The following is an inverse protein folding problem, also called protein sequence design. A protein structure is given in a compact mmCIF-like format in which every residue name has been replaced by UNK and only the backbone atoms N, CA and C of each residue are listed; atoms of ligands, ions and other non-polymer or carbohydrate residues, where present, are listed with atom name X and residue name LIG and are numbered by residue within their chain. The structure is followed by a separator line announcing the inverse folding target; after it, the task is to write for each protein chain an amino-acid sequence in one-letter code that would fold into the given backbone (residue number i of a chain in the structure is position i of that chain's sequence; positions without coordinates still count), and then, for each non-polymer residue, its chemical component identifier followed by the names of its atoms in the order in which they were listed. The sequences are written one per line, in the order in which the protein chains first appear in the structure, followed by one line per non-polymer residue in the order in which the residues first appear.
data_IF_571888096827
#
_entry.id   IF_571888096827
#
_cell.length_a   1.000
_cell.length_b   1.000
_cell.length_c   1.000
_cell.angle_alpha   90.00
_cell.angle_beta   90.00
_cell.angle_gamma   90.00
#
_symmetry.space_group_name_H-M   'P 1'
#
loop_
_entity.id
_entity.type
_entity.pdbx_description
1 polymer ?
#
# COMPACT_ATOMS: atom_id res chain seq x y z
N UNK A 1 22.40 27.31 18.13
CA UNK A 1 21.75 26.53 17.20
C UNK A 1 20.08 26.19 17.72
N UNK A 2 19.07 26.71 17.27
CA UNK A 2 17.58 26.37 17.94
C UNK A 2 17.30 25.04 18.30
N UNK A 3 17.12 24.24 19.01
CA UNK A 3 16.47 23.12 18.85
C UNK A 3 15.44 23.12 18.05
N UNK A 4 15.12 21.84 16.93
CA UNK A 4 14.47 21.63 16.28
C UNK A 4 12.85 21.68 16.57
N UNK A 5 12.18 22.89 16.30
CA UNK A 5 10.83 23.45 16.98
C UNK A 5 10.17 21.79 17.02
N UNK A 6 9.76 21.43 17.87
CA UNK A 6 8.91 19.66 17.99
C UNK A 6 7.52 20.26 17.13
N UNK A 7 7.52 19.44 15.59
CA UNK A 7 5.96 19.55 14.86
C UNK A 7 4.80 18.96 15.83
N UNK A 8 4.17 20.17 16.00
CA UNK A 8 2.69 19.62 16.68
C UNK A 8 1.63 19.44 15.70
N UNK A 9 1.61 20.28 14.43
CA UNK A 9 0.69 20.10 13.46
C UNK A 9 1.09 19.72 11.85
N UNK A 10 0.54 19.04 11.27
CA UNK A 10 0.88 18.64 9.88
C UNK A 10 -0.17 18.48 9.07
N UNK A 11 -0.15 19.36 7.20
CA UNK A 11 -1.25 19.06 6.75
C UNK A 11 -0.44 18.07 5.68
N UNK A 12 -1.27 17.25 5.37
CA UNK A 12 -1.56 16.33 4.59
C UNK A 12 -2.45 16.41 3.47
N UNK A 13 -1.63 15.97 2.01
CA UNK A 13 -2.22 15.99 1.44
C UNK A 13 -2.46 15.04 -0.13
N UNK A 14 -3.49 14.20 0.07
CA UNK A 14 -3.58 13.19 -0.75
C UNK A 14 -5.00 13.50 -2.04
N UNK A 15 -4.72 12.79 -3.17
CA UNK A 15 -5.67 12.55 -4.13
C UNK A 15 -6.66 11.52 -3.84
N UNK A 16 -5.74 10.10 -2.57
CA UNK A 16 -6.50 8.54 -2.62
C UNK A 16 -7.28 8.99 -0.92
N UNK A 17 -8.31 9.37 -1.10
CA UNK A 17 -8.90 9.16 0.38
C UNK A 17 -10.31 8.86 0.42
N UNK A 18 -11.03 8.11 0.90
CA UNK A 18 -13.00 7.70 1.16
C UNK A 18 -13.12 8.26 0.01
N UNK A 19 -14.51 7.34 -0.74
CA UNK A 19 -14.88 6.03 -0.45
C UNK A 19 -13.71 5.10 -1.07
N UNK A 20 -12.55 5.63 -1.19
CA UNK A 20 -11.67 4.42 -2.22
C UNK A 20 -11.16 3.68 -0.82
N UNK A 21 -10.98 2.00 -1.45
CA UNK A 21 -10.69 0.93 -0.47
C UNK A 21 -8.91 0.67 -0.87
N UNK A 22 -8.25 0.85 -0.15
CA UNK A 22 -6.82 0.97 -1.43
C UNK A 22 -5.61 0.84 -0.14
N UNK A 23 -4.40 0.69 0.00
CA UNK A 23 -3.24 0.30 0.60
C UNK A 23 -3.11 1.94 0.73
N UNK A 24 -3.06 2.80 -0.08
CA UNK A 24 -2.61 4.20 0.32
C UNK A 24 -3.34 4.49 1.50
N UNK A 25 -4.74 4.74 1.39
CA UNK A 25 -5.73 5.57 2.15
C UNK A 25 -5.70 4.77 3.34
N UNK A 26 -5.51 3.34 3.28
CA UNK A 26 -5.27 2.63 4.96
C UNK A 26 -4.04 3.26 5.33
N UNK A 27 -2.96 3.32 4.98
CA UNK A 27 -1.56 3.51 5.40
C UNK A 27 -2.03 5.01 5.89
N UNK A 28 -2.09 5.99 4.93
CA UNK A 28 -3.03 7.62 5.84
C UNK A 28 -3.37 7.61 7.16
N UNK A 29 -4.50 7.02 6.96
CA UNK A 29 -5.37 6.75 7.76
C UNK A 29 -4.95 6.17 8.93
N UNK A 30 -4.44 4.77 9.17
CA UNK A 30 -3.67 4.69 10.38
C UNK A 30 -1.86 5.53 10.71
N UNK A 31 -1.61 6.10 9.78
CA UNK A 31 -0.84 7.29 10.15
C UNK A 31 -1.07 8.34 10.73
N UNK A 32 -2.18 9.14 10.52
CA UNK A 32 -2.83 10.35 10.95
C UNK A 32 -2.84 9.54 12.28
N UNK A 33 -4.32 8.74 12.56
CA UNK A 33 -4.32 8.07 13.96
C UNK A 33 -3.68 8.05 14.72
N UNK A 34 -2.27 7.39 14.88
CA UNK A 34 -0.79 7.48 15.26
C UNK A 34 -0.25 8.62 15.84
N UNK A 35 -0.55 9.43 14.30
CA UNK A 35 0.24 11.18 14.70
C UNK A 35 -0.81 11.62 15.71
N UNK A 36 -2.13 11.52 16.06
CA UNK A 36 -3.00 12.02 16.83
C UNK A 36 -2.67 11.38 17.92
N UNK A 37 -2.82 10.47 18.68
CA UNK A 37 -2.10 9.54 19.42
C UNK A 37 -0.83 9.80 20.01
N UNK A 38 0.63 10.46 19.23
CA UNK A 38 1.35 10.91 19.70
C UNK A 38 1.26 12.58 20.02
N UNK A 39 -0.13 13.33 20.05
CA UNK A 39 -0.43 14.29 20.23
C UNK A 39 -0.07 15.70 19.07
N UNK A 40 -0.09 14.66 17.84
CA UNK A 40 0.23 15.72 16.79
C UNK A 40 -0.96 15.78 15.81
N UNK A 41 -1.24 17.01 15.66
CA UNK A 41 -2.64 17.61 14.88
C UNK A 41 -2.59 16.76 13.34
N UNK A 42 -3.43 16.52 12.70
CA UNK A 42 -3.54 16.18 11.33
C UNK A 42 -4.77 16.59 10.62
N UNK A 43 -3.89 18.01 10.37
CA UNK A 43 -5.39 18.51 8.66
C UNK A 43 -4.83 17.74 7.52
N UNK A 44 -6.06 17.28 6.60
CA UNK A 44 -6.65 16.74 5.56
C UNK A 44 -6.86 16.95 4.18
N UNK A 45 -6.44 17.32 3.69
CA UNK A 45 -6.62 18.06 2.46
C UNK A 45 -6.81 17.53 1.44
N UNK A 46 -8.27 16.71 1.28
CA UNK A 46 -8.65 15.29 0.16
C UNK A 46 -9.37 15.92 -0.79
N UNK A 47 -9.51 14.84 -2.25
CA UNK A 47 -10.66 15.16 -3.16
C UNK A 47 -12.11 16.04 -2.30
N UNK A 48 -12.67 15.45 -0.81
CA UNK A 48 -13.83 15.93 -0.90
C UNK A 48 -14.10 17.49 -0.54
N UNK A 49 -13.25 18.12 -0.40
CA UNK A 49 -13.27 19.18 -0.77
C UNK A 49 -13.07 20.32 -1.86
N UNK A 50 -13.35 19.61 -3.15
CA UNK A 50 -13.73 19.93 -4.62
C UNK A 50 -14.02 19.70 -5.40
N UNK A 51 -14.46 20.00 -6.25
CA UNK A 51 -14.74 19.86 -7.18
C UNK A 51 -14.55 18.26 -8.37
N UNK A 52 -14.91 17.15 -8.44
CA UNK A 52 -14.06 16.42 -9.41
C UNK A 52 -14.48 15.38 -10.49
N UNK A 53 -13.85 14.84 -11.48
CA UNK A 53 -13.84 14.52 -12.39
C UNK A 53 -13.47 12.83 -12.56
N UNK A 54 -14.11 11.76 -12.91
CA UNK A 54 -13.93 10.00 -12.73
C UNK A 54 -12.45 10.01 -13.25
N UNK A 55 -11.44 9.74 -12.87
CA UNK A 55 -10.49 9.12 -13.50
C UNK A 55 -10.72 8.12 -14.79
N UNK A 56 -10.23 8.30 -15.94
CA UNK A 56 -10.91 7.41 -16.91
C UNK A 56 -10.51 6.00 -17.18
N UNK A 57 -9.43 5.55 -16.71
CA UNK A 57 -8.89 4.37 -16.36
C UNK A 57 -9.44 3.75 -14.91
N UNK A 58 -9.93 4.49 -13.85
CA UNK A 58 -10.75 4.17 -12.73
C UNK A 58 -10.91 4.64 -12.54
N UNK A 59 -12.69 4.84 -12.78
CA UNK A 59 -13.64 5.62 -12.56
C UNK A 59 -13.91 6.35 -10.46
N UNK A 60 -13.96 5.15 -10.26
CA UNK A 60 -13.47 5.23 -8.68
C UNK A 60 -12.27 6.18 -7.85
N UNK A 61 -11.31 6.38 -8.59
CA UNK A 61 -10.83 7.66 -8.36
C UNK A 61 -10.72 8.89 -9.19
N UNK A 62 -11.27 9.69 -7.73
CA UNK A 62 -11.32 10.78 -8.18
C UNK A 62 -10.33 11.99 -8.75
N UNK A 63 -10.58 13.14 -9.82
CA UNK A 63 -9.65 13.96 -9.95
C UNK A 63 -10.02 15.22 -9.61
N UNK A 64 -9.31 15.97 -8.48
CA UNK A 64 -10.03 16.90 -7.80
C UNK A 64 -9.07 18.62 -9.45
N UNK A 65 -10.08 19.21 -9.20
CA UNK A 65 -10.23 19.94 -9.90
C UNK A 65 -9.52 21.62 -9.12
N UNK A 66 -8.27 21.00 -8.97
CA UNK A 66 -7.50 22.42 -7.59
C UNK A 66 -6.98 22.68 -8.22
N UNK A 67 -6.51 23.96 -7.87
CA UNK A 67 -5.91 25.27 -8.08
C UNK A 67 -4.80 25.83 -7.20
N UNK A 68 -3.22 25.97 -7.68
CA UNK A 68 -2.38 26.35 -6.36
C UNK A 68 -2.67 26.93 -5.45
N UNK A 69 -3.50 28.14 -6.37
CA UNK A 69 -3.66 29.18 -5.36
C UNK A 69 -4.82 29.01 -4.34
N UNK A 70 -6.16 28.21 -4.29
CA UNK A 70 -6.64 27.22 -3.35
C UNK A 70 -5.99 26.43 -2.74
N UNK A 71 -5.00 25.71 -2.73
CA UNK A 71 -4.10 24.63 -1.75
C UNK A 71 -3.13 25.79 -0.95
N UNK A 72 -2.75 26.67 -1.90
CA UNK A 72 -1.81 27.49 -1.05
C UNK A 72 -2.61 28.12 0.26
N UNK A 73 -3.73 29.34 0.13
CA UNK A 73 -4.60 29.40 1.19
C UNK A 73 -5.19 28.68 2.20
N UNK A 74 -5.77 27.25 1.61
CA UNK A 74 -5.59 26.16 2.48
C UNK A 74 -4.60 25.72 3.85
N UNK A 75 -3.58 25.54 3.15
CA UNK A 75 -2.37 25.61 3.30
C UNK A 75 -1.95 26.12 4.62
N UNK A 76 -2.00 27.74 4.00
CA UNK A 76 -1.75 28.92 5.09
C UNK A 76 -3.21 28.34 6.25
N UNK A 77 -4.32 28.46 6.54
CA UNK A 77 -5.04 28.57 7.25
C UNK A 77 -5.58 26.84 7.93
N UNK A 78 -4.43 25.81 7.85
CA UNK A 78 -3.79 25.09 8.90
C UNK A 78 -2.98 25.35 9.52
N UNK A 79 -2.08 26.51 9.14
CA UNK A 79 -1.53 27.06 10.13
C UNK A 79 -0.60 25.69 10.85
N UNK A 80 -0.52 24.77 9.75
CA UNK A 80 0.88 23.26 10.02
C UNK A 80 2.38 24.04 9.87
N UNK A 81 2.59 23.03 11.14
CA UNK A 81 4.18 23.11 11.04
C UNK A 81 5.33 22.21 9.89
N UNK A 82 4.45 21.25 9.27
CA UNK A 82 4.89 20.64 8.46
C UNK A 82 4.19 20.52 7.27
N UNK A 83 4.24 19.86 5.81
CA UNK A 83 3.77 19.36 4.87
C UNK A 83 4.02 17.91 4.71
N UNK A 84 2.94 17.56 3.98
CA UNK A 84 3.07 15.74 3.40
C UNK A 84 2.39 16.07 2.25
N UNK A 85 2.79 15.30 1.12
CA UNK A 85 2.13 15.00 -0.04
C UNK A 85 2.42 14.02 -0.64
N UNK A 86 1.27 13.22 -0.03
CA UNK A 86 1.49 11.67 -0.28
C UNK A 86 0.93 11.04 -1.67
N UNK A 87 0.42 12.14 -2.63
CA UNK A 87 0.37 11.28 -3.90
C UNK A 87 0.22 12.60 -5.36
N UNK A 88 1.11 11.70 -6.31
CA UNK A 88 1.14 12.49 -7.43
C UNK A 88 -0.09 13.02 -8.06
N UNK A 89 -1.38 13.03 -7.62
CA UNK A 89 -1.97 13.35 -8.41
C UNK A 89 -2.61 14.69 -8.50
N UNK A 90 -3.89 15.33 -9.22
CA UNK A 90 -3.91 16.74 -9.22
C UNK A 90 -3.57 17.39 -8.09
N UNK A 91 -4.01 17.30 -6.81
CA UNK A 91 -4.12 17.62 -5.57
C UNK A 91 -2.15 17.74 -5.21
N UNK A 92 -1.73 16.75 -5.06
CA UNK A 92 -0.23 16.59 -4.81
C UNK A 92 -0.03 17.93 -6.20
N UNK A 93 -0.06 18.19 -7.48
CA UNK A 93 1.01 18.77 -8.47
C UNK A 93 0.44 20.09 -7.70
N UNK A 94 -0.53 20.79 -7.31
CA UNK A 94 -1.52 21.88 -6.98
C UNK A 94 -0.19 22.25 -6.15
N UNK A 95 -0.81 21.42 -4.91
CA UNK A 95 0.66 21.66 -3.49
C UNK A 95 1.70 22.21 -3.79
N UNK A 96 2.48 20.97 -4.51
CA UNK A 96 4.01 21.41 -4.59
C UNK A 96 3.90 22.49 -5.74
N UNK A 97 3.50 23.26 -6.44
CA UNK A 97 3.00 24.76 -7.06
C UNK A 97 2.93 25.39 -6.50
N UNK A 98 1.91 25.08 -5.35
CA UNK A 98 1.90 26.39 -3.92
C UNK A 98 3.17 26.56 -2.98
N UNK A 99 4.00 25.40 -2.87
CA UNK A 99 4.80 25.06 -2.40
C UNK A 99 6.45 25.85 -2.96
N UNK A 100 5.97 25.46 -3.53
CA UNK A 100 7.65 26.38 -4.85
C UNK A 100 7.38 27.58 -5.40
N UNK A 101 6.08 28.11 -4.90
CA UNK A 101 6.22 29.78 -4.98
C UNK A 101 6.48 30.18 -3.75
N UNK A 102 5.72 29.84 -2.74
CA UNK A 102 5.97 30.24 -1.01
C UNK A 102 7.38 29.70 -0.43
N UNK A 103 8.10 28.95 -1.15
CA UNK A 103 9.37 28.66 -0.53
C UNK A 103 9.23 27.32 0.58
N UNK A 104 8.13 27.22 0.60
CA UNK A 104 7.82 25.84 1.39
C UNK A 104 8.61 24.85 1.40
N UNK A 105 9.02 23.80 2.65
CA UNK A 105 9.65 22.31 2.49
C UNK A 105 8.92 21.68 2.92
N UNK A 106 8.37 20.20 2.32
CA UNK A 106 7.56 19.32 2.46
C UNK A 106 8.27 18.77 1.68
N UNK A 107 7.88 16.99 2.80
CA UNK A 107 7.74 16.13 2.01
C UNK A 107 7.00 14.93 1.27
N UNK A 108 7.32 14.35 0.54
CA UNK A 108 6.21 13.49 -0.22
C UNK A 108 6.51 11.63 0.01
N UNK A 109 5.71 11.14 -0.55
CA UNK A 109 5.62 9.27 -0.70
C UNK A 109 5.77 8.89 -1.70
N UNK A 110 5.83 7.78 -2.48
CA UNK A 110 5.92 6.92 -3.37
C UNK A 110 5.82 5.66 -3.05
N UNK A 111 4.00 5.60 -2.94
CA UNK A 111 3.06 4.30 -2.55
C UNK A 111 2.78 3.74 -3.83
N UNK A 112 3.00 3.86 -4.99
CA UNK A 112 2.31 3.17 -6.00
C UNK A 112 3.18 3.13 -7.08
N UNK A 113 3.73 1.84 -7.70
CA UNK A 113 4.35 1.74 -9.39
C UNK A 113 3.39 2.29 -10.24
N UNK A 114 3.04 3.45 -10.09
CA UNK A 114 1.87 4.16 -11.19
C UNK A 114 2.75 4.09 -12.69
N UNK A 115 4.12 4.70 -13.02
CA UNK A 115 5.44 4.52 -13.94
C UNK A 115 4.42 2.70 -14.83
N UNK A 116 4.69 1.72 -13.89
CA UNK A 116 4.01 0.37 -14.61
C UNK A 116 2.86 -0.02 -14.51
N UNK A 117 1.87 1.01 -13.96
CA UNK A 117 0.68 0.72 -13.85
C UNK A 117 -0.04 1.24 -15.43
N UNK A 118 0.68 2.64 -15.30
CA UNK A 118 -0.08 3.26 -16.61
C UNK A 118 0.85 2.63 -17.98
N UNK A 119 2.21 2.11 -17.95
CA UNK A 119 2.34 1.39 -19.04
C UNK A 119 2.01 0.31 -19.70
N UNK A 120 1.13 -0.20 -18.73
CA UNK A 120 0.49 -2.05 -18.62
C UNK A 120 -0.36 -1.40 -19.32
N UNK A 121 -0.91 -0.56 -19.56
CA UNK A 121 -2.64 0.35 -19.83
C UNK A 121 -2.77 0.54 -21.06
N UNK A 122 -1.16 1.43 -21.34
CA UNK A 122 -0.99 2.58 -22.34
C UNK A 122 -0.63 2.78 -23.38
N UNK A 123 0.67 1.72 -22.77
CA UNK A 123 2.25 1.52 -23.55
C UNK A 123 2.77 2.96 -23.91
N UNK A 124 2.62 3.91 -22.52
CA UNK A 124 4.09 4.62 -22.49
C UNK A 124 5.13 4.30 -22.18
N UNK A 125 6.26 4.66 -22.93
CA UNK A 125 7.11 4.15 -21.99
C UNK A 125 7.73 4.79 -20.51
N UNK A 126 7.91 3.35 -19.78
CA UNK A 126 8.68 3.65 -18.52
C UNK A 126 9.21 4.92 -18.29
N UNK A 127 10.30 4.93 -18.92
CA UNK A 127 11.17 5.61 -18.25
C UNK A 127 10.74 7.46 -18.40
N UNK A 128 9.44 7.52 -19.61
CA UNK A 128 9.25 8.86 -19.65
C UNK A 128 8.71 8.80 -18.66
N UNK A 129 7.76 8.17 -17.66
CA UNK A 129 6.64 8.19 -16.45
C UNK A 129 7.68 8.40 -15.55
N UNK A 130 8.92 7.54 -15.49
CA UNK A 130 9.78 8.05 -14.45
C UNK A 130 10.21 9.60 -14.27
N UNK A 131 10.14 10.23 -15.32
CA UNK A 131 10.71 11.60 -15.57
C UNK A 131 9.81 12.46 -15.26
N UNK A 132 8.78 12.29 -15.75
CA UNK A 132 7.40 12.49 -14.47
C UNK A 132 7.47 12.65 -13.50
N UNK A 133 7.58 11.55 -12.81
CA UNK A 133 7.55 11.48 -11.12
C UNK A 133 8.55 12.27 -10.78
N UNK A 134 10.07 11.81 -11.25
CA UNK A 134 11.31 12.44 -10.40
C UNK A 134 10.64 13.91 -10.60
N UNK A 135 10.10 14.42 -11.70
CA UNK A 135 10.27 16.05 -11.57
C UNK A 135 9.05 16.50 -10.81
N UNK A 136 8.17 15.69 -10.16
CA UNK A 136 7.30 15.52 -8.93
C UNK A 136 7.98 15.63 -7.77
N UNK A 137 8.68 14.55 -7.64
CA UNK A 137 9.27 14.28 -6.21
C UNK A 137 10.44 15.02 -5.64
N UNK A 138 11.20 16.07 -7.22
CA UNK A 138 12.75 16.77 -7.08
C UNK A 138 12.97 17.71 -5.81
N UNK A 139 11.66 18.35 -5.49
CA UNK A 139 12.24 19.42 -4.78
C UNK A 139 11.48 19.17 -3.21
N UNK A 140 10.85 18.19 -3.02
CA UNK A 140 11.24 17.48 -1.93
C UNK A 140 11.96 17.12 -0.75
N UNK A 141 12.00 17.26 0.24
CA UNK A 141 13.05 17.32 1.19
C UNK A 141 13.14 15.59 1.39
N UNK A 142 12.49 14.97 1.49
CA UNK A 142 12.45 13.56 1.40
C UNK A 142 11.30 12.89 0.57
N UNK A 143 12.09 12.07 -0.11
CA UNK A 143 10.74 10.76 -0.88
C UNK A 143 10.41 9.55 0.13
N UNK A 144 9.56 9.49 0.74
CA UNK A 144 9.27 8.07 1.32
C UNK A 144 8.75 6.52 1.06
N UNK A 145 9.95 5.80 0.87
CA UNK A 145 9.53 4.71 -0.03
C UNK A 145 9.46 3.21 0.89
N UNK A 146 8.57 2.42 0.81
CA UNK A 146 7.91 1.16 1.53
C UNK A 146 9.26 0.14 2.05
N UNK A 147 10.36 0.61 0.85
CA UNK A 147 10.81 -0.89 1.43
C UNK A 147 12.36 -1.13 0.23
N UNK A 148 13.49 -0.72 0.97
CA UNK A 148 14.95 -0.76 0.64
C UNK A 148 14.96 -1.48 -1.28
N UNK A 149 14.32 -2.27 -1.85
CA UNK A 149 14.16 -2.91 -2.93
C UNK A 149 13.32 -1.74 -3.86
N UNK A 150 12.67 -0.73 -3.38
CA UNK A 150 11.97 0.11 -4.03
C UNK A 150 12.45 1.42 -3.40
N UNK A 151 13.74 1.25 -2.67
CA UNK A 151 14.58 2.66 -2.57
C UNK A 151 15.42 3.00 -3.48
N UNK A 152 16.16 1.50 -3.47
CA UNK A 152 17.14 1.43 -4.53
C UNK A 152 16.96 1.46 -6.30
N UNK A 153 15.56 0.98 -6.29
CA UNK A 153 15.36 1.48 -7.50
C UNK A 153 14.56 2.60 -7.75
N UNK A 154 14.10 3.45 -6.80
CA UNK A 154 13.90 4.87 -7.17
C UNK A 154 15.72 5.90 -7.17
N UNK A 155 16.36 5.37 -6.82
CA UNK A 155 17.59 5.82 -6.45
C UNK A 155 18.25 5.97 -7.66
N UNK A 156 18.56 5.19 -8.37
CA UNK A 156 19.13 3.66 -9.64
C UNK A 156 18.30 4.61 -11.04
N UNK A 157 17.29 5.67 -10.47
CA UNK A 157 16.42 6.33 -12.17
C UNK A 157 16.78 7.35 -10.92
N UNK A 158 17.30 7.68 -10.16
CA UNK A 158 17.50 9.32 -9.92
C UNK A 158 16.92 10.34 -9.57
N UNK A 159 15.72 9.51 -8.35
CA UNK A 159 15.76 10.32 -7.48
C UNK A 159 16.39 10.45 -6.18
N UNK A 160 16.16 11.84 -5.47
CA UNK A 160 17.32 12.29 -4.56
C UNK A 160 16.56 11.67 -3.39
N UNK A 161 17.38 12.02 -2.10
CA UNK A 161 16.08 12.15 -0.81
C UNK A 161 15.36 10.87 -0.30
N UNK A 162 15.81 9.89 -1.34
CA UNK A 162 15.11 8.71 -0.51
C UNK A 162 15.11 8.42 0.55
N UNK A 163 13.72 7.91 1.90
CA UNK A 163 13.88 7.83 2.40
C UNK A 163 12.97 6.15 2.98
N UNK A 164 13.20 5.61 4.06
CA UNK A 164 12.51 4.25 4.13
C UNK A 164 11.07 4.68 5.70
N UNK A 165 10.32 4.10 4.98
CA UNK A 165 8.72 4.68 5.81
C UNK A 165 8.32 3.12 5.72
N UNK A 166 8.59 2.24 6.40
CA UNK A 166 7.62 1.20 6.33
C UNK A 166 6.10 1.17 6.52
N UNK A 167 5.50 -0.10 6.61
CA UNK A 167 4.09 0.01 6.94
C UNK A 167 3.87 -1.18 8.06
N UNK A 168 2.82 -0.73 8.98
CA UNK A 168 2.11 -1.69 9.98
C UNK A 168 1.47 -2.28 9.43
N UNK A 169 0.65 -3.41 10.53
CA UNK A 169 -0.58 -3.67 10.52
C UNK A 169 -1.40 -3.75 12.03
N UNK A 170 -2.78 -3.79 11.85
CA UNK A 170 -3.82 -3.27 12.70
C UNK A 170 -3.37 -4.93 13.67
N UNK A 171 -3.12 -4.71 14.68
CA UNK A 171 -3.03 -6.54 15.54
C UNK A 171 -4.15 -6.40 16.12
N UNK A 172 -5.18 -5.66 16.22
CA UNK A 172 -6.49 -5.46 16.92
C UNK A 172 -7.47 -5.90 16.31
N UNK A 173 -7.21 -5.85 14.66
CA UNK A 173 -8.01 -6.72 13.43
C UNK A 173 -7.69 -8.02 13.07
N UNK A 174 -6.33 -8.29 12.87
CA UNK A 174 -5.69 -9.05 12.51
C UNK A 174 -4.78 -9.75 13.41
N UNK A 175 -5.04 -10.76 14.10
CA UNK A 175 -4.56 -11.68 14.48
C UNK A 175 -4.96 -13.24 14.50
N UNK A 176 -4.41 -14.51 15.04
CA UNK A 176 -5.11 -15.50 15.05
C UNK A 176 -6.08 -15.75 15.68
N UNK A 177 -6.89 -16.62 15.34
CA UNK A 177 -8.35 -16.65 15.69
C UNK A 177 -8.32 -18.40 16.10
N UNK A 178 -8.28 -18.67 17.66
CA UNK A 178 -7.82 -20.00 17.98
C UNK A 178 -9.05 -20.97 18.29
N UNK A 179 -10.29 -20.49 18.14
CA UNK A 179 -11.22 -21.23 18.11
C UNK A 179 -12.07 -21.47 16.32
N UNK A 180 -11.15 -21.39 15.45
CA UNK A 180 -11.98 -21.60 14.20
C UNK A 180 -11.10 -23.00 13.87
N UNK A 181 -12.05 -23.73 13.32
CA UNK A 181 -11.55 -25.06 12.80
C UNK A 181 -10.49 -25.26 12.33
N UNK A 182 -9.56 -25.91 12.18
CA UNK A 182 -8.15 -26.55 11.73
C UNK A 182 -8.87 -26.50 10.15
N UNK A 183 -8.00 -26.19 8.70
CA UNK A 183 -8.54 -26.52 8.11
C UNK A 183 -8.32 -27.93 7.69
N UNK A 184 -8.81 -29.23 7.34
CA UNK A 184 -8.87 -29.99 6.65
C UNK A 184 -7.43 -30.04 5.85
N UNK A 185 -6.95 -30.41 6.13
CA UNK A 185 -4.95 -31.69 5.63
C UNK A 185 -5.16 -31.84 4.26
N UNK A 186 -6.55 -32.49 4.07
CA UNK A 186 -6.61 -33.39 2.69
C UNK A 186 -7.34 -31.80 1.87
N UNK A 187 -7.53 -31.02 1.95
CA UNK A 187 -8.19 -30.27 1.35
C UNK A 187 -7.97 -28.77 1.43
N UNK A 188 -6.53 -28.49 1.53
CA UNK A 188 -6.06 -27.17 1.83
C UNK A 188 -7.20 -25.67 0.87
N UNK A 189 -6.93 -24.91 1.86
CA UNK A 189 -7.07 -23.57 1.39
C UNK A 189 -6.13 -22.55 0.81
N UNK A 190 -6.64 -22.60 -0.35
CA UNK A 190 -5.36 -20.93 -0.93
C UNK A 190 -6.19 -20.07 -0.95
N UNK A 191 -6.18 -18.67 -0.51
CA UNK A 191 -6.86 -17.35 -0.50
C UNK A 191 -5.52 -16.32 -0.99
N UNK A 192 -6.89 -15.61 -1.86
CA UNK A 192 -6.00 -14.70 -2.58
C UNK A 192 -7.17 -13.35 -1.82
N UNK A 193 -6.80 -12.13 -1.52
CA UNK A 193 -7.17 -10.90 -1.26
C UNK A 193 -6.72 -9.80 -1.92
N UNK A 194 -7.57 -9.17 -2.90
CA UNK A 194 -7.26 -8.08 -3.33
C UNK A 194 -8.47 -7.19 -4.34
N UNK A 195 -7.73 -6.27 -5.15
CA UNK A 195 -8.14 -6.10 -6.03
C UNK A 195 -8.11 -6.72 -7.31
N UNK A 196 -9.28 -7.07 -8.25
CA UNK A 196 -9.21 -8.20 -9.68
C UNK A 196 -9.19 -7.22 -10.83
N UNK A 197 -7.65 -6.77 -11.11
CA UNK A 197 -7.54 -6.23 -11.96
C UNK A 197 -5.75 -6.92 -12.39
N UNK A 198 -5.60 -6.10 -13.69
CA UNK A 198 -4.39 -6.94 -14.63
C UNK A 198 -2.79 -6.99 -13.96
N UNK A 199 -2.85 -6.15 -12.98
CA UNK A 199 -1.73 -5.35 -12.34
C UNK A 199 -1.70 -6.21 -11.18
N UNK A 200 -2.40 -7.04 -10.79
CA UNK A 200 -2.63 -7.91 -9.62
C UNK A 200 -2.16 -9.29 -9.72
N UNK A 201 -2.46 -9.45 -11.47
CA UNK A 201 -1.55 -10.86 -11.63
C UNK A 201 -2.68 -12.17 -11.41
N UNK A 202 -3.77 -11.70 -11.23
CA UNK A 202 -4.40 -12.67 -10.22
C UNK A 202 -4.47 -14.10 -11.14
N UNK A 203 -4.41 -13.90 -12.40
CA UNK A 203 -5.05 -15.08 -13.37
C UNK A 203 -3.62 -16.40 -13.09
N UNK A 204 -2.45 -16.02 -12.72
CA UNK A 204 -1.16 -16.48 -12.44
C UNK A 204 -1.33 -17.25 -11.01
N UNK A 205 -2.40 -16.90 -10.27
CA UNK A 205 -3.04 -17.75 -8.98
C UNK A 205 -4.09 -18.23 -9.49
N UNK A 206 -5.15 -18.10 -10.30
CA UNK A 206 -6.40 -18.49 -11.01
C UNK A 206 -6.18 -20.27 -11.54
N UNK A 207 -4.84 -20.04 -12.28
CA UNK A 207 -4.51 -20.91 -13.19
C UNK A 207 -3.78 -22.20 -12.59
N UNK A 208 -3.31 -21.78 -11.61
CA UNK A 208 -2.40 -23.00 -10.64
C UNK A 208 -3.42 -24.38 -10.62
N UNK A 209 -2.18 -25.37 -10.68
CA UNK A 209 -2.93 -26.50 -10.23
C UNK A 209 -2.65 -27.06 -8.74
N UNK A 210 -3.61 -26.42 -7.93
CA UNK A 210 -3.41 -26.90 -6.38
C UNK A 210 -4.26 -27.67 -5.70
N UNK A 211 -4.13 -28.32 -4.55
CA UNK A 211 -4.71 -29.53 -4.15
C UNK A 211 -5.58 -28.79 -3.07
N UNK A 212 -7.05 -28.70 -3.35
CA UNK A 212 -8.13 -28.09 -2.53
C UNK A 212 -8.36 -26.79 -2.87
N UNK A 213 -8.89 -25.98 -2.12
CA UNK A 213 -9.82 -24.59 -2.41
C UNK A 213 -9.11 -23.62 -2.78
N UNK A 214 -10.27 -23.00 -4.01
CA UNK A 214 -9.38 -21.78 -4.21
C UNK A 214 -10.24 -20.53 -3.59
N UNK A 215 -9.80 -19.65 -2.83
CA UNK A 215 -10.84 -18.83 -2.19
C UNK A 215 -10.52 -16.94 -3.06
N UNK A 216 -11.08 -16.40 -3.18
CA UNK A 216 -10.83 -15.02 -3.76
C UNK A 216 -11.86 -14.07 -2.90
N UNK A 217 -10.87 -13.12 -2.43
CA UNK A 217 -11.61 -12.04 -1.82
C UNK A 217 -11.40 -10.41 -2.55
N UNK A 218 -12.30 -9.81 -2.84
CA UNK A 218 -12.06 -8.32 -3.22
C UNK A 218 -12.91 -8.32 -4.88
N UNK A 219 -12.97 -7.46 -5.00
CA UNK A 219 -13.30 -6.72 -6.81
C UNK A 219 -12.83 -6.04 -7.38
N UNK A 220 -13.29 -5.70 -8.59
CA UNK A 220 -12.93 -5.30 -9.32
C UNK A 220 -12.68 -5.09 -11.02
N UNK A 221 -12.14 -4.79 -12.11
CA UNK A 221 -12.58 -4.36 -13.51
C UNK A 221 -12.41 -5.83 -14.00
N UNK A 222 -11.63 -7.02 -13.81
CA UNK A 222 -11.69 -8.02 -14.22
C UNK A 222 -12.86 -8.99 -13.85
N UNK A 223 -13.32 -8.78 -12.81
CA UNK A 223 -14.43 -9.76 -12.05
C UNK A 223 -15.53 -10.45 -12.34
N UNK A 224 -16.76 -10.22 -13.55
CA UNK A 224 -17.00 -10.64 -14.17
C UNK A 224 -16.39 -11.71 -15.62
N UNK A 225 -15.20 -11.08 -15.93
CA UNK A 225 -14.58 -12.43 -17.05
C UNK A 225 -13.77 -13.41 -15.86
N UNK A 226 -13.81 -13.37 -15.10
CA UNK A 226 -12.83 -14.36 -13.92
C UNK A 226 -13.96 -14.80 -13.41
N UNK A 227 -15.12 -14.74 -12.99
CA UNK A 227 -15.85 -15.51 -12.55
C UNK A 227 -16.53 -16.89 -13.71
N UNK A 228 -16.46 -16.16 -14.95
CA UNK A 228 -16.92 -17.06 -16.17
C UNK A 228 -16.04 -17.87 -16.66
N UNK A 229 -14.57 -17.86 -16.00
CA UNK A 229 -13.21 -18.40 -16.53
C UNK A 229 -13.23 -19.34 -15.50
N UNK A 230 -13.35 -19.43 -14.39
CA UNK A 230 -12.84 -20.37 -13.19
C UNK A 230 -14.11 -20.88 -12.33
N UNK A 231 -15.21 -21.32 -12.45
CA UNK A 231 -16.04 -21.67 -11.67
C UNK A 231 -15.72 -22.23 -10.57
N UNK A 232 -14.91 -23.06 -10.91
CA UNK A 232 -14.51 -23.92 -9.48
C UNK A 232 -13.47 -23.09 -8.04
N UNK A 233 -13.55 -21.57 -8.22
CA UNK A 233 -13.52 -20.84 -7.64
C UNK A 233 -14.35 -20.47 -6.56
N UNK A 234 -13.99 -20.15 -4.97
CA UNK A 234 -14.68 -19.53 -4.17
C UNK A 234 -14.96 -18.26 -4.71
N UNK A 235 -15.72 -17.32 -4.71
CA UNK A 235 -15.88 -15.69 -5.08
C UNK A 235 -16.63 -15.52 -3.79
N UNK A 236 -15.63 -14.67 -2.93
CA UNK A 236 -16.34 -13.74 -1.69
C UNK A 236 -16.63 -12.50 -1.70
N UNK A 237 -15.96 -11.74 -2.72
CA UNK A 237 -16.10 -10.76 -2.67
C UNK A 237 -15.55 -9.59 -1.98
N UNK A 238 -16.13 -8.31 -1.89
CA UNK A 238 -15.48 -7.15 -0.55
C UNK A 238 -16.04 -8.02 0.68
N UNK A 239 -15.15 -7.88 1.86
CA UNK A 239 -15.09 -7.97 3.05
C UNK A 239 -14.94 -6.86 3.92
N UNK A 240 -15.25 -6.40 5.13
CA UNK A 240 -14.62 -6.08 6.16
C UNK A 240 -13.47 -5.99 6.76
N UNK A 241 -12.52 -5.46 7.18
CA UNK A 241 -11.29 -6.16 7.90
C UNK A 241 -11.40 -7.08 8.64
N UNK A 242 -12.14 -7.21 9.02
CA UNK A 242 -12.36 -8.02 10.33
C UNK A 242 -12.82 -9.48 9.60
N UNK A 243 -14.03 -9.47 8.65
CA UNK A 243 -14.12 -11.06 8.16
C UNK A 243 -12.88 -11.15 7.40
N UNK A 244 -12.19 -10.27 6.83
CA UNK A 244 -11.03 -10.71 6.28
C UNK A 244 -10.07 -11.20 6.82
N UNK A 245 -9.96 -10.93 8.22
CA UNK A 245 -8.95 -11.54 9.28
C UNK A 245 -9.42 -13.65 9.48
N UNK A 246 -10.85 -13.05 9.67
CA UNK A 246 -11.40 -14.37 9.40
C UNK A 246 -11.24 -15.33 8.67
N UNK A 247 -11.31 -15.15 7.48
CA UNK A 247 -11.20 -15.53 6.08
C UNK A 247 -9.26 -16.01 6.05
N UNK A 248 -7.97 -14.81 6.51
CA UNK A 248 -7.18 -15.33 6.56
C UNK A 248 -6.68 -16.26 7.75
N UNK A 249 -7.59 -16.52 9.35
CA UNK A 249 -7.46 -17.45 10.16
C UNK A 249 -8.04 -19.00 9.61
N UNK A 250 -8.36 -18.99 8.47
CA UNK A 250 -9.72 -19.98 8.25
C UNK A 250 -8.36 -21.03 7.11
N UNK A 251 -7.75 -19.63 6.08
CA UNK A 251 -6.96 -20.40 5.39
C UNK A 251 -6.01 -20.89 5.44
N UNK A 252 -5.34 -21.89 4.63
CA UNK A 252 -3.51 -22.72 4.79
C UNK A 252 -2.40 -21.63 3.86
N UNK A 253 -2.92 -21.15 3.04
CA UNK A 253 -1.47 -20.34 2.11
C UNK A 253 -2.28 -19.01 1.44
N UNK A 254 -1.53 -17.94 1.86
CA UNK A 254 -2.28 -16.60 1.31
C UNK A 254 -1.08 -16.69 0.14
N UNK A 255 -1.66 -16.48 -1.43
CA UNK A 255 -0.83 -16.41 -2.75
C UNK A 255 -1.12 -15.37 -3.27
N UNK A 256 0.26 -14.76 -2.95
CA UNK A 256 0.16 -13.15 -3.38
C UNK A 256 0.85 -13.09 -4.83
N UNK A 257 0.34 -12.84 -5.99
CA UNK A 257 0.71 -13.11 -7.50
C UNK A 257 1.37 -12.05 -7.98
N UNK A 258 1.15 -10.36 -7.21
CA UNK A 258 1.40 -9.38 -7.50
C UNK A 258 3.12 -9.20 -8.24
N UNK A 259 3.38 -8.81 -9.24
CA UNK A 259 5.08 -8.27 -9.47
C UNK A 259 5.17 -6.96 -9.49
N UNK A 260 3.97 -6.00 -8.68
CA UNK A 260 3.87 -4.80 -9.45
C UNK A 260 4.05 -3.73 -7.88
N UNK A 261 3.25 -4.45 -6.78
CA UNK A 261 3.36 -3.59 -5.19
C UNK A 261 4.20 -3.31 -4.90
N UNK A 262 4.79 -2.19 -4.30
CA UNK A 262 5.67 -1.51 -3.61
C UNK A 262 5.93 -2.29 -2.15
N UNK A 263 5.06 -2.60 -1.60
CA UNK A 263 4.73 -3.56 -0.26
C UNK A 263 4.23 -4.89 -0.04
N UNK A 264 2.68 -4.19 -0.23
CA UNK A 264 1.54 -5.40 -0.27
C UNK A 264 1.30 -5.27 1.46
N UNK A 265 0.32 -4.89 1.80
CA UNK A 265 -0.42 -4.73 3.26
C UNK A 265 -0.66 -5.57 3.33
N UNK A 266 -1.51 -6.52 2.55
CA UNK A 266 -2.36 -7.72 2.81
C UNK A 266 -1.54 -8.99 2.73
N UNK A 267 -0.08 -9.16 2.94
CA UNK A 267 1.35 -10.34 3.22
C UNK A 267 1.18 -9.87 4.51
N UNK A 268 1.56 -8.61 5.35
CA UNK A 268 1.30 -8.68 6.76
C UNK A 268 0.26 -8.98 7.29
N UNK A 269 -0.63 -8.71 6.80
CA UNK A 269 -2.03 -9.07 7.24
C UNK A 269 -2.07 -10.25 7.54
N UNK A 270 -1.99 -11.12 6.29
CA UNK A 270 -2.18 -12.27 6.35
C UNK A 270 -1.52 -13.07 6.96
N UNK A 271 0.14 -12.94 7.79
CA UNK A 271 1.12 -13.79 8.25
C UNK A 271 0.81 -13.06 9.60
N UNK A 272 0.20 -11.86 10.07
CA UNK A 272 -0.42 -11.38 11.61
C UNK A 272 -1.49 -12.73 12.32
N UNK A 273 -2.11 -13.17 10.89
CA UNK A 273 -3.08 -13.75 11.06
C UNK A 273 -3.01 -15.28 11.33
N UNK A 274 -1.32 -15.94 11.24
CA UNK A 274 -1.10 -17.04 11.30
C UNK A 274 -0.74 -17.53 9.60
N UNK A 275 -1.56 -16.75 8.65
CA UNK A 275 -1.25 -17.30 7.59
C UNK A 275 -0.07 -17.17 6.48
N UNK A 276 1.23 -18.05 6.24
CA UNK A 276 1.98 -18.51 5.23
C UNK A 276 2.06 -17.65 3.72
N UNK A 277 2.82 -16.90 3.69
CA UNK A 277 2.73 -16.03 1.57
C UNK A 277 3.40 -16.86 0.93
N UNK A 278 2.94 -17.47 0.16
CA UNK A 278 3.66 -17.50 -0.71
C UNK A 278 3.55 -16.20 -2.34
N UNK A 279 4.25 -15.71 -3.17
CA UNK A 279 4.80 -15.08 -3.52
C UNK A 279 5.85 -15.67 -4.95
N UNK A 280 6.13 -14.27 -5.59
CA UNK A 280 7.33 -13.99 -6.96
C UNK A 280 8.48 -13.22 -5.64
N UNK A 281 9.57 -13.61 -5.87
CA UNK A 281 10.54 -13.05 -5.62
C UNK A 281 11.30 -11.94 -6.57
N UNK A 282 10.23 -10.33 -5.94
CA UNK A 282 10.18 -9.26 -6.67
C UNK A 282 10.15 -8.20 -5.67
N UNK A 283 10.30 -6.88 -6.07
CA UNK A 283 10.64 -6.05 -5.28
C UNK A 283 8.94 -5.79 -4.27
N UNK A 284 9.33 -5.76 -2.64
CA UNK A 284 7.64 -5.93 -1.84
C UNK A 284 7.99 -7.21 -1.56
N UNK A 285 7.00 -8.13 -2.10
CA UNK A 285 7.69 -9.58 -1.41
C UNK A 285 8.92 -9.84 -0.56
N UNK A 286 10.22 -9.42 -1.50
CA UNK A 286 11.71 -9.77 -0.95
C UNK A 286 12.27 -9.06 -0.10
N UNK A 287 11.49 -7.59 0.46
CA UNK A 287 11.46 -6.58 1.36
C UNK A 287 10.56 -7.10 2.92
N UNK A 288 9.41 -7.68 2.39
CA UNK A 288 8.22 -7.58 3.51
C UNK A 288 8.39 -9.36 3.98
N UNK A 289 8.55 -10.36 3.27
CA UNK A 289 9.08 -11.82 3.21
C UNK A 289 10.52 -11.88 3.62
N UNK A 290 11.33 -11.87 2.54
CA UNK A 290 12.95 -12.30 2.58
C UNK A 290 12.88 -13.67 2.74
N UNK A 291 14.00 -13.48 3.92
CA UNK A 291 14.60 -14.61 4.89
C UNK A 291 13.95 -15.12 6.31
N UNK A 292 12.78 -14.73 6.49
CA UNK A 292 11.83 -14.41 7.42
C UNK A 292 11.23 -16.29 8.11
N UNK A 293 11.36 -17.15 7.19
CA UNK A 293 10.32 -17.83 6.77
C UNK A 293 8.80 -17.75 7.29
N UNK A 294 8.49 -17.12 6.90
CA UNK A 294 7.45 -16.49 7.51
C UNK A 294 6.15 -16.95 6.06
N UNK A 295 6.99 -17.23 5.19
CA UNK A 295 6.56 -17.53 3.74
C UNK A 295 7.28 -18.04 2.63
N UNK A 296 7.52 -18.48 1.40
CA UNK A 296 8.23 -18.33 0.30
C UNK A 296 8.21 -17.81 -1.12
N UNK A 297 9.17 -17.35 -1.16
CA UNK A 297 10.05 -16.99 -2.48
C UNK A 297 10.15 -17.78 -3.55
N UNK A 298 9.78 -17.90 -4.93
CA UNK A 298 10.00 -18.89 -6.06
C UNK A 298 9.39 -17.97 -7.33
N UNK A 299 9.95 -18.25 -8.31
CA UNK A 299 9.35 -18.21 -9.72
C UNK A 299 8.27 -18.97 -10.22
N UNK A 300 8.24 -20.22 -9.49
CA UNK A 300 7.16 -21.13 -10.34
C UNK A 300 6.64 -20.51 -8.25
N UNK A 301 5.08 -20.08 -8.86
CA UNK A 301 4.27 -19.50 -7.84
C UNK A 301 3.55 -20.95 -7.49
N UNK A 302 3.36 -22.10 -7.94
CA UNK A 302 2.79 -23.66 -7.48
C UNK A 302 3.64 -23.93 -6.24
N UNK A 303 4.85 -23.98 -6.72
CA UNK A 303 6.36 -24.40 -5.66
C UNK A 303 6.10 -23.73 -4.99
N UNK A 304 5.97 -22.33 -4.59
CA UNK A 304 6.27 -21.84 -3.37
C UNK A 304 4.93 -21.69 -2.54
N UNK A 305 3.24 -21.89 -3.56
CA UNK A 305 1.99 -22.40 -2.26
C UNK A 305 2.28 -23.38 -1.57
N UNK A 306 3.08 -24.59 -2.18
CA UNK A 306 2.84 -25.96 -1.81
C UNK A 306 3.94 -26.23 -0.74
N UNK A 307 5.16 -25.51 -0.32
CA UNK A 307 6.11 -25.11 0.60
C UNK A 307 5.32 -24.41 1.53
N UNK A 308 4.65 -23.40 1.24
CA UNK A 308 3.72 -22.77 2.26
C UNK A 308 3.09 -23.52 3.18
N UNK A 309 2.35 -25.04 2.84
CA UNK A 309 1.77 -25.59 3.47
C UNK A 309 2.45 -26.18 5.06
N UNK A 310 3.86 -26.57 5.03
CA UNK A 310 4.93 -26.97 5.83
C UNK A 310 5.00 -25.84 6.64
N UNK A 311 4.29 -24.39 6.67
CA UNK A 311 5.11 -23.35 7.66
C UNK A 311 4.36 -23.55 8.50
N UNK A 312 4.98 -23.87 9.58
CA UNK A 312 3.80 -23.68 11.05
C UNK A 312 3.62 -22.01 11.54
N UNK A 313 1.84 -22.36 12.14
CA UNK A 313 1.38 -20.77 11.96
C UNK A 313 2.28 -19.57 12.87
N UNK A 314 2.99 -20.46 13.71
CA UNK A 314 3.74 -19.55 14.74
C UNK A 314 5.05 -18.67 13.93
N UNK A 315 5.51 -19.23 13.31
CA UNK A 315 6.29 -18.44 12.06
C UNK A 315 6.30 -16.91 11.81
N UNK A 316 4.81 -17.06 10.83
CA UNK A 316 3.99 -15.70 10.29
C UNK A 316 3.98 -14.85 11.42
N UNK A 317 3.14 -15.22 12.46
CA UNK A 317 2.84 -14.48 13.35
C UNK A 317 3.68 -14.21 14.15
N UNK A 318 4.78 -14.55 15.08
CA UNK A 318 6.27 -14.23 15.60
C UNK A 318 6.77 -12.70 14.42
N UNK A 319 6.84 -13.51 12.90
CA UNK A 319 7.74 -12.47 12.32
C UNK A 319 6.74 -10.77 12.32
N UNK A 320 5.62 -11.34 11.84
CA UNK A 320 4.58 -10.18 11.60
C UNK A 320 4.34 -9.26 12.94
N UNK A 321 4.87 -9.36 13.95
CA UNK A 321 4.33 -8.75 15.43
C UNK A 321 5.71 -7.77 15.25
N UNK A 322 6.45 -7.60 14.43
CA UNK A 322 7.60 -6.23 14.50
C UNK A 322 6.82 -5.03 13.37
N UNK A 323 5.97 -5.76 12.76
CA UNK A 323 5.40 -4.66 11.58
C UNK A 323 4.03 -3.86 12.46
N UNK A 324 4.34 -2.83 13.26
CA UNK A 324 3.43 -1.80 13.82
C UNK A 324 3.43 -0.66 13.02
N UNK A 325 1.87 -0.14 13.41
CA UNK A 325 1.73 0.80 12.22
C UNK A 325 2.34 2.67 13.48
N UNK A 326 2.52 2.13 14.49
CA UNK A 326 3.57 2.76 15.80
C UNK A 326 4.74 3.18 14.91
N UNK A 327 5.89 1.97 15.12
CA UNK A 327 6.69 2.25 14.34
C UNK A 327 6.75 2.63 12.93
N UNK A 328 6.49 2.66 12.38
CA UNK A 328 6.07 3.26 10.69
C UNK A 328 5.55 4.82 10.96
N UNK A 329 5.33 5.46 12.02
CA UNK A 329 4.76 6.18 11.75
C UNK A 329 5.36 6.89 12.79
N UNK A 330 6.43 6.37 13.47
CA UNK A 330 7.54 6.98 13.96
C UNK A 330 8.84 7.33 13.12
N UNK A 331 9.01 6.78 11.89
CA UNK A 331 9.65 7.29 10.83
C UNK A 331 9.10 8.02 9.85
N UNK A 332 7.83 8.02 9.81
CA UNK A 332 7.36 9.29 9.03
C UNK A 332 7.32 10.43 9.52
N UNK A 333 7.55 10.50 11.43
CA UNK A 333 7.33 11.71 11.58
C UNK A 333 8.81 12.19 11.67
N UNK A 334 10.09 11.41 11.90
CA UNK A 334 11.08 11.93 12.22
C UNK A 334 11.54 12.29 10.53
N UNK A 335 10.72 11.94 9.24
CA UNK A 335 11.17 12.25 8.40
C UNK A 335 10.56 13.83 7.96
N UNK A 336 9.64 14.30 9.09
CA UNK A 336 8.98 15.67 8.46
C UNK A 336 10.04 16.37 8.72
N UNK A 337 9.84 17.83 8.09
CA UNK A 337 10.35 18.85 8.01
C UNK A 337 9.62 20.29 8.21
N UNK A 338 10.31 21.09 9.00
CA UNK A 338 9.49 22.64 9.32
C UNK A 338 9.09 23.21 7.83
N UNK A 339 7.93 23.39 7.54
CA UNK A 339 7.52 23.92 6.44
C UNK A 339 8.13 25.37 6.02
N UNK A 340 8.48 26.67 6.96
CA UNK A 340 9.49 27.40 6.54
C UNK A 340 10.86 27.00 7.17
#
# INVERSE_FOLDING_TARGET
MRSPSKIQRVVVITDAWSPQVNGVVRTLKNTCQELEALGVRVEMITPLEFKTLPCPSYPEIRLSLATSSRLEKMIEASQADAMHIATEGPLGWAARSAAKRRGWAYTTAYHTRFPEYVNARTGIPVAWLYRLFRSFHRYSSAVLAPTPAIIESLESRGFVNVKFWTRGVDHKIFFPRIDQQKPDPAHPIFLYAGRLAVEKNIRAFLDLDLPGEKWVAGEGPLESSLKRQYAGVRWIGVVSQHALADLYSRADVFVFPSKTDTFGLVMVEAMACGLPVAAYPVAGPIDVIGSSGAGVLDHDLRQAALQCLEIPRQIPIRYASAFTWRAATQQFYEALVPLC
#
